data_IF_547449340786
#
_entry.id   IF_547449340786
#
_cell.length_a   1.000
_cell.length_b   1.000
_cell.length_c   1.000
_cell.angle_alpha   90.00
_cell.angle_beta   90.00
_cell.angle_gamma   90.00
#
_symmetry.space_group_name_H-M   'P 1'
#
loop_
_entity.id
_entity.type
_entity.pdbx_description
1 polymer ?
#
# COMPACT_ATOMS: atom_id res chain seq x y z
N UNK A 1 -45.35 -5.17 -39.93
CA UNK A 1 -44.69 -4.82 -39.31
C UNK A 1 -45.56 -4.52 -38.14
N UNK A 2 -45.15 -4.66 -36.84
CA UNK A 2 -45.79 -5.56 -36.14
C UNK A 2 -45.70 -3.80 -35.05
N UNK A 3 -46.36 -3.63 -34.13
CA UNK A 3 -45.99 -2.45 -33.33
C UNK A 3 -45.22 -3.28 -32.55
N UNK A 4 -44.84 -4.22 -32.09
CA UNK A 4 -44.06 -4.90 -31.39
C UNK A 4 -42.67 -4.67 -31.41
N UNK A 5 -42.42 -4.46 -33.11
CA UNK A 5 -40.99 -4.40 -33.39
C UNK A 5 -40.90 -2.62 -33.63
N UNK A 6 -41.71 -1.96 -33.70
CA UNK A 6 -41.66 -0.39 -33.17
C UNK A 6 -41.45 0.32 -31.50
N UNK A 7 -41.87 -0.81 -30.87
CA UNK A 7 -41.67 -0.41 -29.43
C UNK A 7 -40.50 -0.62 -29.29
N UNK A 8 -39.48 -1.65 -29.65
CA UNK A 8 -38.22 -1.42 -29.12
C UNK A 8 -37.38 -0.26 -29.86
N UNK A 9 -37.46 -0.09 -31.34
CA UNK A 9 -36.91 1.22 -32.05
C UNK A 9 -37.67 2.37 -31.12
N UNK A 10 -38.92 2.89 -30.86
CA UNK A 10 -39.00 3.89 -30.01
C UNK A 10 -38.61 4.11 -28.31
N UNK A 11 -38.07 3.05 -27.76
CA UNK A 11 -37.19 2.77 -27.04
C UNK A 11 -35.48 3.42 -26.82
N UNK A 12 -34.81 3.14 -28.70
CA UNK A 12 -33.85 3.57 -28.63
C UNK A 12 -33.79 4.82 -29.99
N UNK A 13 -34.80 5.76 -29.92
CA UNK A 13 -35.13 6.47 -30.76
C UNK A 13 -33.54 7.30 -31.00
N UNK A 14 -32.72 7.87 -29.84
CA UNK A 14 -31.99 8.71 -29.68
C UNK A 14 -30.55 7.83 -31.10
N UNK A 15 -30.28 6.85 -30.70
CA UNK A 15 -29.53 6.00 -31.37
C UNK A 15 -30.14 5.26 -33.15
N UNK A 16 -31.00 5.74 -33.21
CA UNK A 16 -31.56 5.47 -34.63
C UNK A 16 -31.13 5.77 -35.30
N UNK A 17 -30.81 4.99 -36.98
CA UNK A 17 -30.14 6.53 -38.28
C UNK A 17 -31.25 6.95 -38.56
N UNK A 18 -30.97 8.07 -39.10
CA UNK A 18 -32.06 8.95 -40.07
C UNK A 18 -33.16 8.57 -40.84
N UNK A 19 -33.36 7.00 -41.24
CA UNK A 19 -33.66 6.33 -42.47
C UNK A 19 -34.98 5.70 -41.12
N UNK A 20 -34.30 4.92 -40.13
CA UNK A 20 -34.77 4.43 -38.75
C UNK A 20 -35.84 5.16 -38.48
N UNK A 21 -34.92 6.51 -37.82
CA UNK A 21 -35.94 7.14 -37.12
C UNK A 21 -37.65 8.05 -38.10
N UNK A 22 -37.44 7.87 -39.71
CA UNK A 22 -38.20 8.58 -40.61
C UNK A 22 -39.52 7.48 -40.20
N UNK A 23 -38.90 6.40 -40.56
CA UNK A 23 -40.14 4.74 -40.12
C UNK A 23 -40.65 4.95 -39.18
N UNK A 24 -40.11 4.89 -37.75
CA UNK A 24 -40.82 5.45 -36.47
C UNK A 24 -41.64 6.45 -36.69
N UNK A 25 -41.15 7.72 -37.04
CA UNK A 25 -42.48 8.82 -37.16
C UNK A 25 -43.44 8.30 -38.04
N UNK A 26 -43.29 8.22 -39.10
CA UNK A 26 -44.44 7.61 -39.85
C UNK A 26 -45.33 6.72 -39.49
N UNK A 27 -44.86 5.57 -38.46
CA UNK A 27 -45.64 4.60 -37.54
C UNK A 27 -46.56 5.34 -36.37
N UNK A 28 -45.74 6.33 -36.26
CA UNK A 28 -46.12 7.02 -34.74
C UNK A 28 -47.48 7.56 -35.09
N UNK A 29 -47.37 8.12 -36.70
CA UNK A 29 -48.49 9.56 -36.74
C UNK A 29 -49.63 8.28 -37.30
N UNK A 30 -49.57 7.07 -37.51
CA UNK A 30 -50.70 6.49 -37.89
C UNK A 30 -51.30 5.60 -36.71
N UNK A 31 -50.27 4.94 -35.45
CA UNK A 31 -50.77 4.30 -34.93
C UNK A 31 -50.75 5.25 -33.09
N UNK A 32 -52.01 5.52 -33.19
CA UNK A 32 -52.30 5.86 -31.36
C UNK A 32 -51.70 5.23 -30.36
N UNK A 33 -51.36 4.18 -30.24
CA UNK A 33 -50.74 3.21 -29.08
C UNK A 33 -48.93 3.67 -29.16
N UNK A 34 -48.63 3.57 -30.46
CA UNK A 34 -47.32 3.82 -30.42
C UNK A 34 -47.10 4.91 -30.04
N UNK A 35 -48.04 5.82 -30.30
CA UNK A 35 -48.02 7.56 -29.87
C UNK A 35 -47.72 8.13 -28.94
N UNK A 36 -48.41 7.20 -27.92
CA UNK A 36 -48.59 7.44 -26.67
C UNK A 36 -47.06 6.86 -26.10
N UNK A 37 -46.98 5.50 -26.47
CA UNK A 37 -45.64 5.29 -26.27
C UNK A 37 -44.39 5.96 -26.27
N UNK A 38 -44.28 6.81 -27.90
CA UNK A 38 -43.37 7.35 -28.00
C UNK A 38 -43.21 8.65 -26.91
N UNK A 39 -44.51 9.46 -26.43
CA UNK A 39 -44.87 10.87 -25.44
C UNK A 39 -44.20 10.47 -24.13
N UNK A 40 -44.04 8.98 -23.99
CA UNK A 40 -44.05 8.12 -22.78
C UNK A 40 -42.65 8.56 -22.61
N UNK A 41 -42.27 7.42 -23.43
CA UNK A 41 -40.57 7.46 -23.55
C UNK A 41 -39.60 8.58 -23.70
N UNK A 42 -40.00 9.67 -24.44
CA UNK A 42 -39.37 10.84 -24.68
C UNK A 42 -39.28 11.28 -23.27
N UNK A 43 -40.84 12.02 -22.60
CA UNK A 43 -41.00 12.33 -20.98
C UNK A 43 -39.88 11.69 -20.13
N UNK A 44 -39.74 10.45 -20.29
CA UNK A 44 -38.78 9.42 -19.23
C UNK A 44 -37.24 9.80 -19.80
N UNK A 45 -36.50 10.26 -20.89
CA UNK A 45 -35.60 9.94 -20.87
C UNK A 45 -34.79 11.97 -21.03
N UNK A 46 -35.90 13.01 -21.23
CA UNK A 46 -35.55 14.17 -20.35
C UNK A 46 -35.44 13.94 -19.35
N UNK A 47 -36.10 13.44 -18.49
CA UNK A 47 -36.01 13.15 -17.08
C UNK A 47 -34.75 12.47 -16.57
N UNK A 48 -33.94 11.71 -17.10
CA UNK A 48 -33.13 10.57 -17.04
C UNK A 48 -31.84 11.57 -17.59
N UNK A 49 -32.18 12.63 -18.53
CA UNK A 49 -30.81 13.57 -18.99
C UNK A 49 -30.91 14.23 -17.78
N UNK A 50 -32.01 14.76 -17.22
CA UNK A 50 -31.84 15.97 -16.33
C UNK A 50 -31.26 15.66 -15.31
N UNK A 51 -31.88 14.85 -14.55
CA UNK A 51 -31.23 13.59 -13.74
C UNK A 51 -29.61 13.43 -13.64
N UNK A 52 -28.94 13.08 -14.44
CA UNK A 52 -27.96 13.01 -15.57
C UNK A 52 -26.90 13.49 -15.22
N UNK A 53 -27.37 14.86 -15.48
CA UNK A 53 -26.49 16.59 -15.09
C UNK A 53 -26.13 16.57 -14.00
N UNK A 54 -27.14 16.34 -12.96
CA UNK A 54 -26.95 16.47 -11.85
C UNK A 54 -26.01 15.88 -10.82
N UNK A 55 -24.99 16.17 -10.91
CA UNK A 55 -23.79 15.76 -9.98
C UNK A 55 -23.83 15.42 -8.06
N UNK A 56 -24.81 14.41 -7.54
CA UNK A 56 -24.97 14.40 -6.26
C UNK A 56 -23.54 14.72 -5.67
N UNK A 57 -23.68 15.52 -4.96
CA UNK A 57 -22.77 16.21 -3.63
C UNK A 57 -23.27 14.90 -2.36
N UNK A 58 -22.46 14.44 -2.51
CA UNK A 58 -22.34 13.23 -1.35
C UNK A 58 -22.47 14.38 0.25
N UNK A 59 -23.07 14.18 1.21
CA UNK A 59 -23.73 15.07 2.23
C UNK A 59 -22.02 14.43 3.44
N UNK A 60 -21.59 13.20 2.90
CA UNK A 60 -20.21 12.79 3.77
C UNK A 60 -19.77 12.04 2.84
N UNK A 61 -18.58 12.73 1.93
CA UNK A 61 -17.61 12.52 1.06
C UNK A 61 -16.44 11.26 1.57
N UNK A 62 -16.10 11.51 2.72
CA UNK A 62 -15.14 10.97 3.89
C UNK A 62 -15.58 9.95 4.42
N UNK A 63 -17.28 9.66 4.40
CA UNK A 63 -17.75 8.59 5.17
C UNK A 63 -17.61 7.50 3.87
N UNK A 64 -17.99 7.91 2.72
CA UNK A 64 -17.97 7.19 1.16
C UNK A 64 -16.90 6.05 1.03
N UNK A 65 -16.17 7.33 0.57
CA UNK A 65 -14.64 6.74 0.67
C UNK A 65 -14.45 5.81 1.85
N UNK A 66 -14.18 6.11 3.13
CA UNK A 66 -13.97 4.83 4.23
C UNK A 66 -14.56 3.61 4.15
N UNK A 67 -15.82 3.80 4.13
CA UNK A 67 -16.23 2.69 3.26
C UNK A 67 -16.06 1.95 1.87
N UNK A 68 -15.96 2.28 0.95
CA UNK A 68 -15.34 1.62 0.03
C UNK A 68 -13.80 0.90 0.16
N UNK A 69 -12.87 1.45 1.04
CA UNK A 69 -11.95 1.53 1.30
C UNK A 69 -11.89 0.05 2.29
N UNK A 70 -12.48 0.46 2.92
CA UNK A 70 -12.73 -0.82 3.68
C UNK A 70 -13.58 -2.43 3.35
N UNK A 71 -14.81 -1.82 2.00
CA UNK A 71 -15.13 -2.80 1.51
C UNK A 71 -14.00 -3.56 0.41
N UNK A 72 -13.42 -2.65 0.15
CA UNK A 72 -11.67 -3.31 -0.68
C UNK A 72 -10.82 -3.86 0.41
N UNK A 73 -10.42 -3.54 1.33
CA UNK A 73 -9.58 -3.91 2.49
C UNK A 73 -10.08 -4.93 3.00
N UNK A 74 -11.16 -4.92 3.05
CA UNK A 74 -12.23 -6.65 3.87
C UNK A 74 -12.06 -7.40 2.84
N UNK A 75 -11.88 -7.71 1.26
CA UNK A 75 -11.88 -8.44 0.29
C UNK A 75 -10.14 -8.97 0.38
N UNK A 76 -10.56 -10.40 1.17
CA UNK A 76 -8.79 -11.32 1.16
C UNK A 76 -8.76 -11.09 -0.61
N UNK A 77 -7.37 -10.09 -0.44
CA UNK A 77 -6.54 -9.94 -1.88
C UNK A 77 -6.45 -12.09 -1.77
N UNK A 78 -6.82 -12.32 -3.35
CA UNK A 78 -6.65 -13.57 -3.58
C UNK A 78 -5.32 -14.28 -3.55
N UNK A 79 -5.10 -14.93 -2.65
CA UNK A 79 -3.17 -15.19 -2.05
C UNK A 79 -2.73 -15.83 -3.02
N UNK A 80 -1.69 -14.97 -3.63
CA UNK A 80 -1.65 -15.96 -5.05
C UNK A 80 -1.31 -17.39 -4.12
N UNK A 81 -1.78 -18.55 -4.61
CA UNK A 81 -1.77 -19.85 -4.06
C UNK A 81 -0.37 -20.58 -4.34
N UNK A 82 0.37 -19.61 -4.92
CA UNK A 82 1.93 -20.00 -5.07
C UNK A 82 2.97 -19.84 -4.47
N UNK A 83 2.74 -19.06 -3.28
CA UNK A 83 3.58 -18.85 -2.29
C UNK A 83 3.58 -19.71 -0.86
N UNK A 84 2.61 -20.65 -0.84
CA UNK A 84 1.99 -21.63 0.20
C UNK A 84 2.15 -23.20 -0.14
N UNK A 85 3.17 -23.37 -1.07
CA UNK A 85 3.40 -24.36 -1.68
C UNK A 85 4.84 -24.80 -0.54
N UNK A 86 5.02 -25.61 -0.19
CA UNK A 86 5.62 -26.28 0.49
C UNK A 86 7.28 -26.25 0.30
N UNK A 87 7.25 -27.00 -0.75
CA UNK A 87 8.31 -26.66 -2.13
C UNK A 87 9.13 -25.23 -1.91
N UNK A 88 8.34 -24.56 -1.80
CA UNK A 88 9.02 -23.00 -2.00
C UNK A 88 9.93 -22.62 -0.42
N UNK A 89 8.83 -23.15 0.63
CA UNK A 89 9.56 -22.76 2.03
C UNK A 89 11.15 -23.31 2.17
N UNK A 90 11.30 -24.50 1.73
CA UNK A 90 12.20 -25.52 2.06
C UNK A 90 13.50 -25.14 0.65
N UNK A 91 13.21 -24.45 -0.78
CA UNK A 91 14.10 -23.41 -1.23
C UNK A 91 14.72 -22.65 0.12
N UNK A 92 13.81 -21.58 -0.10
CA UNK A 92 14.41 -20.55 0.78
C UNK A 92 15.10 -21.00 1.84
N UNK A 93 14.96 -22.32 2.74
CA UNK A 93 15.34 -22.19 3.88
C UNK A 93 17.25 -22.45 3.30
N UNK A 94 17.27 -24.13 2.28
CA UNK A 94 17.93 -24.55 1.61
C UNK A 94 19.15 -23.34 1.39
N UNK A 95 18.63 -22.29 0.68
CA UNK A 95 19.16 -21.13 0.07
C UNK A 95 19.71 -20.40 1.34
N UNK A 96 19.05 -19.58 2.11
CA UNK A 96 19.59 -19.26 3.56
C UNK A 96 20.75 -19.91 4.40
N UNK A 97 20.62 -21.34 4.43
CA UNK A 97 21.67 -22.03 4.64
C UNK A 97 22.46 -22.18 4.34
N UNK A 98 22.75 -21.90 2.52
CA UNK A 98 23.93 -22.22 1.90
C UNK A 98 24.74 -21.02 2.07
N UNK A 99 23.97 -19.97 2.23
CA UNK A 99 24.80 -18.66 2.12
C UNK A 99 24.97 -18.58 3.69
N UNK A 100 24.96 -18.53 4.69
CA UNK A 100 25.49 -19.28 6.02
C UNK A 100 26.88 -19.44 5.96
N UNK A 101 26.83 -21.00 5.07
CA UNK A 101 28.12 -22.16 4.49
C UNK A 101 28.86 -21.09 4.07
N UNK A 102 28.80 -20.59 2.94
CA UNK A 102 29.56 -19.71 2.00
C UNK A 102 30.28 -18.55 2.73
N UNK A 103 29.55 -17.69 3.97
CA UNK A 103 30.14 -17.27 4.24
C UNK A 103 31.12 -17.33 5.47
N UNK A 104 30.86 -18.44 6.08
CA UNK A 104 31.47 -19.15 7.35
C UNK A 104 33.03 -19.68 6.78
N UNK A 105 32.55 -19.91 5.43
CA UNK A 105 33.95 -20.49 4.86
C UNK A 105 34.89 -19.36 4.28
N UNK A 106 34.22 -18.12 4.22
CA UNK A 106 35.19 -17.35 4.13
C UNK A 106 35.82 -16.23 5.09
N UNK A 107 34.98 -16.39 6.15
CA UNK A 107 35.63 -16.41 7.88
C UNK A 107 36.30 -17.30 8.12
N UNK A 108 36.56 -18.52 7.52
CA UNK A 108 37.98 -19.74 7.99
C UNK A 108 38.95 -18.66 7.96
N UNK A 109 39.86 -18.23 8.96
CA UNK A 109 41.33 -17.62 8.83
C UNK A 109 42.03 -18.42 7.82
N UNK A 110 42.76 -18.43 6.77
CA UNK A 110 43.70 -19.98 6.16
C UNK A 110 45.03 -19.35 6.83
N UNK A 111 44.73 -21.10 7.42
CA UNK A 111 46.12 -21.59 8.22
C UNK A 111 47.23 -20.59 7.60
N UNK A 112 47.83 -19.40 8.36
CA UNK A 112 48.74 -19.00 7.53
C UNK A 112 50.14 -19.44 7.96
N UNK A 113 50.82 -19.47 6.87
CA UNK A 113 52.22 -19.24 6.99
C UNK A 113 52.92 -18.28 7.65
N UNK A 114 53.54 -18.94 8.73
CA UNK A 114 54.45 -17.66 9.59
C UNK A 114 55.31 -16.86 9.22
N UNK A 115 55.37 -15.42 8.87
CA UNK A 115 56.14 -14.83 8.48
C UNK A 115 56.14 -14.10 9.63
N UNK A 116 57.65 -14.14 10.27
CA UNK A 116 58.07 -12.98 11.43
C UNK A 116 58.17 -12.25 10.81
N UNK A 117 57.32 -10.94 11.00
CA UNK A 117 58.58 -9.55 10.67
C UNK A 117 58.49 -8.88 12.07
N UNK A 118 59.31 -7.82 12.13
CA UNK A 118 60.50 -7.46 13.73
C UNK A 118 59.39 -6.30 13.95
N UNK A 119 59.13 -6.32 15.15
CA UNK A 119 58.58 -5.50 16.02
C UNK A 119 58.47 -3.59 16.57
N UNK A 120 57.98 -3.30 15.32
CA UNK A 120 57.95 -1.36 15.90
C UNK A 120 56.25 -1.03 16.00
N UNK A 121 56.37 -0.64 17.23
CA UNK A 121 55.35 0.27 17.94
C UNK A 121 54.10 0.03 17.27
N UNK A 122 53.47 -1.53 16.65
CA UNK A 122 51.89 -0.92 16.48
C UNK A 122 51.28 -1.08 18.10
N UNK A 123 49.83 -0.56 18.32
CA UNK A 123 49.16 -0.36 19.54
C UNK A 123 48.17 -1.34 19.10
N UNK A 124 48.49 -2.32 20.03
CA UNK A 124 47.40 -3.69 20.20
C UNK A 124 46.26 -3.19 20.47
N UNK A 125 45.24 -2.97 19.50
CA UNK A 125 44.22 -2.79 20.44
C UNK A 125 43.71 -3.95 20.19
N UNK A 126 43.90 -4.99 21.50
CA UNK A 126 42.99 -6.11 22.22
C UNK A 126 41.81 -5.95 22.16
N UNK A 127 41.00 -6.47 21.35
CA UNK A 127 39.71 -6.42 21.12
C UNK A 127 38.74 -7.04 22.55
N UNK A 128 39.68 -7.53 23.13
CA UNK A 128 39.38 -8.55 24.44
C UNK A 128 39.18 -7.63 25.39
N UNK A 129 40.02 -6.57 25.92
CA UNK A 129 39.95 -5.98 26.70
C UNK A 129 38.53 -4.75 26.24
N UNK A 130 38.69 -4.86 25.08
CA UNK A 130 37.26 -3.85 24.75
C UNK A 130 36.06 -4.31 25.38
N UNK A 131 35.81 -5.78 24.63
CA UNK A 131 34.85 -6.45 24.87
C UNK A 131 34.34 -6.26 26.39
N UNK A 132 35.38 -6.78 27.33
CA UNK A 132 35.31 -6.82 29.14
C UNK A 132 34.59 -5.48 29.39
N UNK A 133 35.19 -4.72 29.23
CA UNK A 133 34.55 -3.13 29.75
C UNK A 133 33.30 -2.91 29.08
N UNK A 134 33.06 -3.15 27.65
CA UNK A 134 31.59 -3.01 27.57
C UNK A 134 30.16 -4.12 28.47
N UNK A 135 31.14 -5.41 28.55
CA UNK A 135 30.49 -6.37 29.30
C UNK A 135 30.03 -6.15 30.68
N UNK A 136 31.41 -5.43 31.61
CA UNK A 136 31.17 -5.12 32.85
C UNK A 136 30.41 -3.82 32.83
N UNK A 137 29.82 -2.80 31.92
CA UNK A 137 29.23 -1.57 31.76
C UNK A 137 27.95 -2.04 31.93
N UNK A 138 27.10 -3.07 31.40
CA UNK A 138 26.02 -3.45 31.39
C UNK A 138 25.59 -3.75 32.70
N UNK A 139 26.38 -4.56 33.71
CA UNK A 139 25.77 -4.79 34.75
C UNK A 139 25.52 -3.78 35.80
N UNK A 140 26.55 -2.70 35.75
CA UNK A 140 26.12 -1.35 36.48
C UNK A 140 25.24 -0.81 35.80
N UNK A 141 24.33 -0.98 34.71
CA UNK A 141 23.44 -0.16 34.22
C UNK A 141 21.91 0.13 34.40
N UNK A 142 22.09 -0.92 35.36
CA UNK A 142 19.89 -0.96 35.93
C UNK A 142 19.24 -0.03 36.66
N UNK A 143 20.22 1.19 37.02
CA UNK A 143 19.72 2.17 37.82
C UNK A 143 19.72 3.73 37.31
N UNK A 144 20.16 3.92 35.85
CA UNK A 144 20.52 5.14 35.37
C UNK A 144 19.37 5.23 34.32
N UNK A 145 18.71 6.24 34.36
CA UNK A 145 17.96 6.45 33.29
C UNK A 145 18.55 6.64 31.31
N UNK A 146 18.31 6.22 30.48
CA UNK A 146 19.06 6.77 29.40
C UNK A 146 18.88 8.05 29.21
N UNK A 147 19.79 8.60 28.50
CA UNK A 147 20.14 9.62 27.91
C UNK A 147 18.73 10.22 27.03
N UNK A 148 17.93 9.89 26.51
CA UNK A 148 16.99 10.30 25.80
C UNK A 148 15.77 10.42 27.12
N UNK A 149 15.58 9.02 27.96
CA UNK A 149 14.65 9.77 29.15
C UNK A 149 14.91 10.92 29.50
N UNK A 150 16.02 11.00 30.00
CA UNK A 150 16.50 12.54 30.71
C UNK A 150 16.43 13.76 29.33
N UNK A 151 16.51 13.53 28.37
CA UNK A 151 16.69 14.66 27.53
C UNK A 151 14.81 15.53 27.07
N UNK A 152 13.76 14.04 27.39
CA UNK A 152 12.23 14.32 27.35
C UNK A 152 11.72 14.62 28.90
N UNK A 153 12.65 14.53 29.96
CA UNK A 153 11.87 15.08 31.30
C UNK A 153 12.72 16.36 31.74
N UNK A 154 13.72 16.49 31.73
CA UNK A 154 14.32 18.01 31.15
C UNK A 154 14.99 17.86 32.94
N UNK A 155 14.63 16.79 33.48
CA UNK A 155 15.70 16.71 34.97
C UNK A 155 17.23 15.72 34.93
N UNK A 156 18.39 16.50 34.56
CA UNK A 156 19.75 15.78 34.52
C UNK A 156 20.50 16.85 35.43
N UNK A 157 20.95 16.57 36.17
CA UNK A 157 21.85 16.82 36.94
C UNK A 157 22.86 16.09 36.68
N UNK A 158 23.45 16.03 35.23
CA UNK A 158 24.96 15.46 34.88
C UNK A 158 25.49 16.68 34.15
N UNK A 159 26.81 17.12 34.87
CA UNK A 159 27.70 17.93 34.70
C UNK A 159 28.15 18.20 33.16
N UNK A 160 28.00 17.03 32.28
CA UNK A 160 28.07 17.14 31.40
C UNK A 160 27.41 17.66 30.00
N UNK A 161 26.49 17.59 30.31
CA UNK A 161 25.06 18.21 30.12
C UNK A 161 24.83 19.87 29.98
N UNK A 162 24.71 20.11 31.12
CA UNK A 162 24.69 21.67 31.92
C UNK A 162 26.00 22.29 30.92
N UNK A 163 27.46 21.92 30.48
CA UNK A 163 28.05 22.05 29.56
C UNK A 163 27.63 22.51 28.03
N UNK A 164 26.90 21.66 27.79
CA UNK A 164 26.25 21.77 26.31
C UNK A 164 25.29 22.56 26.16
N UNK A 165 24.39 22.70 26.78
CA UNK A 165 23.22 23.84 27.00
C UNK A 165 23.52 24.97 26.92
N UNK A 166 24.84 25.32 27.62
CA UNK A 166 25.69 26.40 28.09
C UNK A 166 26.59 27.16 26.72
N UNK A 167 26.68 26.66 25.55
CA UNK A 167 27.77 27.00 24.47
C UNK A 167 26.48 26.94 23.32
N UNK A 168 24.79 27.01 23.56
CA UNK A 168 23.61 26.77 22.19
C UNK A 168 22.98 27.81 22.33
N UNK A 169 23.57 29.09 23.23
CA UNK A 169 22.51 30.85 22.52
C UNK A 169 23.79 31.72 22.97
#
# INVERSE_FOLDING_TARGET
MTCKDFEADIYLYSELSGAEQKRVDAHVLECKACRELFELAKATQVLTTHIGTVKPEPANTSRLTSNIMQAIAGKPAKASSGIYNPFFKYAMMAASLALVVLFGAEQMPQPGFTKRMPVARAVVLESGSISETFLNRKDKSENKPSLYACAKSGACDNVFIKNFVKKSF
#
